data_IF_972369959429
#
_entry.id   IF_972369959429
#
_cell.length_a   1.000
_cell.length_b   1.000
_cell.length_c   1.000
_cell.angle_alpha   90.00
_cell.angle_beta   90.00
_cell.angle_gamma   90.00
#
_symmetry.space_group_name_H-M   'P 1'
#
loop_
_entity.id
_entity.type
_entity.pdbx_description
1 polymer ?
#
# COMPACT_ATOMS: atom_id res chain seq x y z
N UNK A 1 -4.98 9.98 -1.82
CA UNK A 1 -4.72 10.96 -1.47
C UNK A 1 -5.50 11.16 -0.14
N UNK A 2 -4.71 11.96 0.98
CA UNK A 2 -5.47 11.99 2.35
C UNK A 2 -6.37 12.99 2.21
N UNK A 3 -6.34 13.95 1.09
CA UNK A 3 -7.46 14.88 0.99
C UNK A 3 -8.42 14.12 0.57
N UNK A 4 -8.39 13.18 -0.06
CA UNK A 4 -9.75 12.31 -0.93
C UNK A 4 -10.62 12.00 0.57
N UNK A 5 -9.71 10.97 1.44
CA UNK A 5 -10.47 10.83 3.07
C UNK A 5 -10.69 11.85 3.49
N UNK A 6 -10.52 13.36 3.97
CA UNK A 6 -10.91 14.45 4.11
C UNK A 6 -12.35 14.77 3.51
N UNK A 7 -12.43 14.90 2.19
CA UNK A 7 -13.16 14.84 1.47
C UNK A 7 -14.87 14.33 1.78
N UNK A 8 -14.07 13.14 1.64
CA UNK A 8 -15.13 11.52 1.88
C UNK A 8 -15.48 11.51 3.11
N UNK A 9 -14.90 11.87 4.69
CA UNK A 9 -15.41 12.28 6.02
C UNK A 9 -16.29 13.48 6.24
N UNK A 10 -15.99 14.67 5.11
CA UNK A 10 -17.11 15.85 5.17
C UNK A 10 -18.81 15.24 4.68
N UNK A 11 -18.20 14.55 3.20
CA UNK A 11 -19.77 14.46 2.56
C UNK A 11 -20.92 13.26 3.38
N UNK A 12 -19.38 12.06 3.76
CA UNK A 12 -20.70 10.98 3.91
C UNK A 12 -21.16 10.92 5.44
N UNK A 13 -19.88 11.64 6.30
CA UNK A 13 -20.25 11.42 7.73
C UNK A 13 -21.12 12.84 8.29
N UNK A 14 -20.56 14.24 8.06
CA UNK A 14 -21.45 14.92 8.07
C UNK A 14 -19.77 15.23 9.78
N UNK A 15 -20.01 16.66 9.76
CA UNK A 15 -19.02 17.33 11.31
C UNK A 15 -20.18 18.28 11.78
N UNK A 16 -20.23 18.30 13.36
CA UNK A 16 -20.70 18.88 13.87
C UNK A 16 -19.80 19.79 14.43
N UNK A 17 -18.77 19.79 14.40
CA UNK A 17 -17.40 20.61 15.16
C UNK A 17 -15.76 20.77 13.84
N UNK A 18 -15.34 21.79 13.93
CA UNK A 18 -14.19 21.94 13.45
C UNK A 18 -13.80 20.52 12.87
N UNK A 19 -13.42 20.64 11.67
CA UNK A 19 -13.10 19.08 11.30
C UNK A 19 -11.58 18.76 11.37
N UNK A 20 -10.86 18.30 12.13
CA UNK A 20 -9.26 17.66 12.12
C UNK A 20 -9.07 16.02 11.47
N UNK A 21 -7.96 16.06 10.44
CA UNK A 21 -8.28 14.70 9.89
C UNK A 21 -7.05 14.44 10.39
N UNK A 22 -7.20 12.30 11.27
CA UNK A 22 -6.49 12.02 11.89
C UNK A 22 -6.12 10.82 10.75
N UNK A 23 -4.70 10.83 10.45
CA UNK A 23 -4.11 9.45 10.08
C UNK A 23 -5.01 8.45 10.27
N UNK A 24 -5.41 8.15 11.38
CA UNK A 24 -5.99 6.79 11.77
C UNK A 24 -7.57 6.75 11.37
N UNK A 25 -8.00 7.53 10.73
CA UNK A 25 -9.21 7.73 9.89
C UNK A 25 -8.74 7.06 8.28
N UNK A 26 -7.88 6.91 7.63
CA UNK A 26 -7.26 6.71 6.49
C UNK A 26 -7.52 5.36 6.46
N UNK A 27 -8.24 4.52 6.01
CA UNK A 27 -7.94 3.41 5.55
C UNK A 27 -7.07 2.88 4.27
N UNK A 28 -6.51 2.27 4.42
CA UNK A 28 -4.95 1.38 3.68
C UNK A 28 -4.05 2.39 3.58
N UNK A 29 -4.14 3.14 4.90
CA UNK A 29 -2.56 4.20 5.20
C UNK A 29 -1.34 4.07 4.60
N UNK A 30 -0.90 2.68 4.76
CA UNK A 30 0.46 1.94 4.11
C UNK A 30 0.54 2.37 2.71
N UNK A 31 -1.01 2.59 1.66
CA UNK A 31 -0.88 2.72 0.29
C UNK A 31 -0.92 4.41 0.18
N UNK A 32 -1.03 4.90 0.96
CA UNK A 32 -0.99 6.71 1.07
C UNK A 32 0.19 6.99 1.69
N UNK A 33 1.94 6.34 1.75
CA UNK A 33 2.65 6.65 2.10
C UNK A 33 3.24 8.17 1.42
N UNK A 34 3.84 8.89 2.43
CA UNK A 34 4.38 10.38 1.41
C UNK A 34 5.93 9.96 0.61
N UNK A 35 6.24 9.17 1.44
CA UNK A 35 7.79 8.54 0.40
C UNK A 35 7.35 8.10 -1.18
N UNK A 36 6.25 7.30 -1.26
CA UNK A 36 5.93 7.11 -2.70
C UNK A 36 4.68 8.13 -3.45
N UNK A 37 4.29 8.82 -2.92
CA UNK A 37 3.02 10.15 -3.21
C UNK A 37 3.44 10.58 -4.26
N UNK A 38 4.70 10.88 -5.39
CA UNK A 38 5.37 10.90 -6.43
C UNK A 38 4.85 10.19 -7.46
N UNK A 39 5.27 8.57 -7.05
CA UNK A 39 5.11 7.24 -8.11
C UNK A 39 3.47 7.08 -8.06
N UNK A 40 2.75 7.66 -7.24
CA UNK A 40 0.87 7.54 -7.16
C UNK A 40 0.69 8.89 -7.89
N UNK A 41 0.89 9.93 -7.87
CA UNK A 41 0.11 10.83 -8.46
C UNK A 41 1.00 11.91 -9.92
N UNK A 42 2.04 11.94 -9.29
CA UNK A 42 2.91 12.95 -10.18
C UNK A 42 1.92 12.12 -11.98
N UNK A 43 2.26 11.08 -12.11
CA UNK A 43 1.93 10.17 -13.63
C UNK A 43 0.28 10.73 -13.98
N UNK A 44 -0.57 11.02 -12.74
CA UNK A 44 -1.98 11.77 -13.06
C UNK A 44 -1.78 12.96 -13.03
N UNK A 45 -1.23 13.69 -12.24
CA UNK A 45 -0.86 14.72 -12.70
C UNK A 45 -0.26 15.45 -14.25
N UNK A 46 0.47 14.87 -14.71
CA UNK A 46 1.31 14.92 -15.62
C UNK A 46 0.22 14.62 -16.46
N UNK A 47 -0.69 13.56 -16.55
CA UNK A 47 -2.38 13.71 -17.73
C UNK A 47 -2.92 14.76 -17.38
N UNK A 48 -3.21 15.05 -16.56
CA UNK A 48 -3.76 16.48 -15.97
C UNK A 48 -3.11 17.68 -16.62
N UNK A 49 -1.89 17.75 -17.37
CA UNK A 49 -1.55 18.91 -17.25
C UNK A 49 -0.80 19.77 -15.98
N UNK A 50 -0.74 19.37 -14.93
CA UNK A 50 -0.41 19.76 -13.63
C UNK A 50 0.75 19.57 -13.47
N UNK A 51 1.76 18.65 -13.75
CA UNK A 51 2.88 17.97 -13.64
C UNK A 51 3.43 18.44 -15.41
N UNK A 52 5.06 18.97 -15.29
CA UNK A 52 5.54 19.07 -16.23
C UNK A 52 6.60 17.85 -16.61
N UNK A 53 6.64 17.95 -18.03
CA UNK A 53 7.53 16.37 -18.67
C UNK A 53 9.13 16.44 -17.76
N UNK A 54 9.50 17.15 -16.89
CA UNK A 54 10.84 17.41 -16.25
C UNK A 54 10.61 16.57 -14.75
N UNK A 55 9.60 17.14 -14.34
CA UNK A 55 9.01 16.35 -13.35
C UNK A 55 8.67 14.84 -13.38
N UNK A 56 8.13 14.56 -14.47
CA UNK A 56 7.77 13.21 -14.70
C UNK A 56 9.08 12.52 -15.13
N UNK A 57 10.24 13.06 -15.84
CA UNK A 57 11.05 12.36 -16.34
C UNK A 57 12.23 11.80 -14.93
N UNK A 58 12.10 13.14 -14.05
CA UNK A 58 12.66 13.45 -12.54
C UNK A 58 12.05 11.68 -12.27
N UNK A 59 10.54 11.14 -12.16
CA UNK A 59 10.08 10.04 -11.99
C UNK A 59 9.78 9.05 -12.38
N UNK A 60 10.56 9.44 -13.71
CA UNK A 60 10.70 7.64 -14.44
C UNK A 60 12.26 7.22 -13.84
N UNK A 61 13.13 8.23 -13.79
CA UNK A 61 14.21 8.22 -13.30
C UNK A 61 14.65 7.50 -11.93
N UNK A 62 13.92 8.06 -11.24
CA UNK A 62 14.00 7.42 -9.82
C UNK A 62 13.09 5.94 -9.94
N UNK A 63 12.11 5.35 -10.34
CA UNK A 63 11.60 4.02 -10.89
C UNK A 63 12.47 3.33 -11.40
N UNK A 64 12.98 3.34 -12.42
CA UNK A 64 14.03 2.82 -13.51
C UNK A 64 14.68 2.23 -12.05
N UNK A 65 15.96 3.46 -11.53
CA UNK A 65 17.23 3.04 -10.34
C UNK A 65 16.42 2.78 -9.24
N UNK A 66 15.35 2.53 -8.84
CA UNK A 66 14.77 1.86 -7.73
C UNK A 66 14.27 0.34 -7.64
N UNK A 67 13.98 0.11 -9.24
CA UNK A 67 13.42 -1.41 -9.87
C UNK A 67 14.49 -2.39 -9.93
N UNK A 68 15.52 -1.32 -9.98
CA UNK A 68 16.93 -2.10 -10.32
C UNK A 68 17.66 -2.68 -9.37
N UNK A 69 17.39 -1.60 -8.12
CA UNK A 69 18.08 -2.03 -6.90
C UNK A 69 17.29 -3.61 -6.75
N UNK A 70 16.24 -3.24 -6.65
CA UNK A 70 14.75 -4.19 -6.44
C UNK A 70 15.62 -5.68 -6.98
N UNK A 71 15.89 -5.55 -7.70
CA UNK A 71 16.00 -6.90 -8.72
C UNK A 71 17.33 -7.20 -8.79
N UNK A 72 18.07 -7.05 -8.18
CA UNK A 72 19.99 -6.68 -8.12
C UNK A 72 19.46 -7.36 -7.08
N UNK A 73 19.11 -6.66 -5.67
CA UNK A 73 18.97 -7.85 -4.44
C UNK A 73 17.79 -9.10 -4.49
N UNK A 74 17.01 -9.46 -5.60
CA UNK A 74 16.10 -10.51 -5.77
C UNK A 74 17.04 -11.40 -6.31
N UNK A 75 18.49 -11.25 -7.12
CA UNK A 75 18.59 -12.07 -8.02
C UNK A 75 20.49 -12.40 -6.93
N UNK A 76 20.55 -11.40 -6.47
CA UNK A 76 22.25 -11.38 -6.32
C UNK A 76 21.87 -12.42 -4.76
N UNK A 77 23.10 -13.33 -4.69
CA UNK A 77 22.87 -14.38 -3.87
C UNK A 77 24.77 -13.84 -2.88
N UNK A 78 23.94 -13.84 -1.34
CA UNK A 78 25.05 -13.24 -0.19
C UNK A 78 26.08 -14.69 0.08
N UNK A 79 26.74 -15.07 0.58
CA UNK A 79 28.11 -15.90 0.46
C UNK A 79 28.14 -15.66 2.20
N UNK A 80 27.88 -16.79 3.27
CA UNK A 80 28.23 -16.50 4.46
C UNK A 80 29.84 -15.86 4.89
N UNK A 81 30.74 -16.01 4.12
CA UNK A 81 32.34 -15.40 4.33
C UNK A 81 32.61 -14.26 3.64
N UNK A 82 31.60 -13.39 3.17
CA UNK A 82 31.30 -12.14 2.48
C UNK A 82 30.89 -10.86 4.19
N UNK A 83 29.55 -11.53 4.66
CA UNK A 83 29.29 -11.06 5.44
C UNK A 83 29.28 -11.46 6.72
N UNK A 84 29.24 -12.72 7.86
CA UNK A 84 29.29 -12.75 8.81
C UNK A 84 30.55 -12.03 8.99
N UNK A 85 32.03 -11.70 9.17
CA UNK A 85 32.85 -10.70 9.88
C UNK A 85 32.60 -9.98 10.27
N UNK A 86 31.30 -9.29 9.03
CA UNK A 86 31.16 -7.65 9.41
C UNK A 86 30.04 -7.95 10.48
N UNK A 87 28.93 -8.91 10.11
CA UNK A 87 27.86 -9.13 11.12
C UNK A 87 28.27 -9.46 12.40
N UNK A 88 29.09 -10.26 12.90
CA UNK A 88 29.74 -10.41 13.97
C UNK A 88 30.08 -9.00 14.68
N UNK A 89 31.07 -8.53 14.07
CA UNK A 89 31.92 -7.53 14.25
C UNK A 89 30.56 -6.41 14.43
N UNK A 90 29.38 -6.14 13.86
CA UNK A 90 28.29 -5.10 14.35
C UNK A 90 27.93 -5.63 15.37
N UNK A 91 27.70 -6.74 16.30
CA UNK A 91 26.38 -6.85 16.84
C UNK A 91 25.72 -8.21 16.62
N UNK A 92 25.30 -8.18 15.14
CA UNK A 92 24.17 -8.90 14.53
C UNK A 92 24.47 -10.55 14.40
N UNK A 93 23.21 -10.99 14.26
CA UNK A 93 23.56 -12.78 13.98
C UNK A 93 24.15 -13.36 13.05
N UNK A 94 24.68 -14.14 12.59
CA UNK A 94 25.99 -14.42 11.45
C UNK A 94 24.66 -15.51 10.70
N UNK A 95 25.18 -15.39 9.68
CA UNK A 95 23.80 -16.29 8.25
C UNK A 95 24.33 -17.40 9.21
N UNK A 96 23.23 -18.43 8.58
CA UNK A 96 23.71 -20.17 9.01
C UNK A 96 24.06 -20.90 7.47
N UNK A 97 23.91 -20.11 6.54
CA UNK A 97 23.96 -20.60 4.98
C UNK A 97 23.82 -19.29 3.80
N UNK A 98 23.91 -19.27 2.39
CA UNK A 98 23.41 -18.32 1.69
C UNK A 98 22.18 -17.94 1.68
N UNK A 99 22.34 -16.92 1.41
CA UNK A 99 20.63 -16.11 0.87
C UNK A 99 20.56 -15.30 -0.07
N UNK A 100 19.66 -14.94 -0.48
CA UNK A 100 19.57 -13.61 -1.41
C UNK A 100 19.81 -12.45 -0.50
N UNK A 101 20.51 -11.42 -1.24
CA UNK A 101 20.61 -10.02 -1.01
C UNK A 101 19.21 -9.34 -0.04
N UNK A 102 18.26 -10.03 -1.04
CA UNK A 102 16.88 -9.08 -0.53
C UNK A 102 16.70 -9.81 0.69
N UNK A 103 16.85 -10.77 1.41
CA UNK A 103 16.74 -11.18 2.97
C UNK A 103 17.80 -11.19 3.77
N UNK A 104 18.60 -10.29 2.98
CA UNK A 104 19.28 -9.98 3.81
C UNK A 104 18.96 -8.68 4.64
N UNK A 105 18.34 -7.88 3.41
CA UNK A 105 18.03 -6.08 3.60
C UNK A 105 16.73 -6.45 4.49
N UNK A 106 16.10 -7.25 4.46
CA UNK A 106 14.61 -7.92 4.87
C UNK A 106 15.11 -7.42 6.88
N UNK A 107 16.28 -8.05 7.21
CA UNK A 107 16.68 -7.85 8.81
C UNK A 107 16.55 -6.44 9.36
N UNK A 108 15.46 -6.03 10.59
CA UNK A 108 15.37 -4.66 10.70
C UNK A 108 16.28 -3.65 10.90
N UNK A 109 17.32 -4.36 11.54
CA UNK A 109 18.40 -3.74 11.62
C UNK A 109 19.54 -3.33 10.68
N UNK A 110 19.27 -4.11 9.33
CA UNK A 110 20.44 -3.62 8.57
C UNK A 110 19.78 -2.86 7.43
N UNK A 111 20.33 -1.84 6.79
CA UNK A 111 20.17 -1.05 5.79
C UNK A 111 20.86 -1.28 4.27
N UNK A 112 20.40 -0.74 3.45
CA UNK A 112 21.03 -0.88 2.08
C UNK A 112 22.74 -1.00 1.98
N UNK A 113 22.99 0.58 2.78
CA UNK A 113 23.98 1.52 2.77
C UNK A 113 25.14 0.48 3.83
N UNK A 114 24.64 0.28 4.67
CA UNK A 114 25.70 -0.55 5.76
C UNK A 114 26.28 -1.64 4.86
N UNK A 115 25.05 -2.18 4.10
CA UNK A 115 25.49 -4.01 3.77
C UNK A 115 26.37 -3.66 2.25
N UNK A 116 26.07 -2.72 1.80
CA UNK A 116 27.01 -1.76 0.35
C UNK A 116 28.25 -1.99 1.06
N UNK A 117 28.60 -1.99 1.94
CA UNK A 117 30.29 -1.57 2.90
C UNK A 117 30.97 -3.33 2.37
N UNK A 118 29.77 -3.94 2.77
CA UNK A 118 30.27 -5.08 2.64
C UNK A 118 30.35 -5.97 1.66
N UNK A 119 29.53 -5.51 0.59
CA UNK A 119 28.94 -6.07 -0.33
C UNK A 119 29.57 -5.28 -1.82
N UNK A 120 30.90 -5.41 -2.08
CA UNK A 120 31.45 -4.28 -3.41
C UNK A 120 30.47 -4.49 -4.55
N UNK A 121 29.72 -5.56 -4.79
CA UNK A 121 29.11 -5.59 -6.10
C UNK A 121 27.25 -4.75 -6.00
N UNK A 122 27.05 -4.95 -4.52
CA UNK A 122 26.04 -3.94 -4.09
C UNK A 122 26.34 -2.18 -4.47
N UNK A 123 27.61 -1.64 -3.28
CA UNK A 123 28.36 -0.90 -4.03
C UNK A 123 28.49 0.20 -5.25
N UNK A 124 28.75 -0.75 -6.04
CA UNK A 124 28.87 -0.84 -7.77
C UNK A 124 27.18 -0.25 -8.27
N UNK A 125 26.33 -1.21 -7.86
CA UNK A 125 24.79 -0.52 -8.15
C UNK A 125 24.58 0.92 -7.46
N UNK A 126 25.03 0.93 -6.70
CA UNK A 126 24.54 2.72 -5.46
C UNK A 126 25.48 3.81 -6.62
N UNK A 127 26.30 3.25 -7.10
CA UNK A 127 27.73 4.24 -7.47
C UNK A 127 26.81 5.10 -8.87
N UNK A 128 26.38 3.61 -9.66
CA UNK A 128 25.51 3.86 -10.66
C UNK A 128 24.51 4.66 -10.75
N UNK A 129 23.58 5.39 -9.67
CA UNK A 129 22.76 6.30 -9.47
C UNK A 129 23.58 7.82 -9.40
N UNK A 130 22.77 8.22 -10.36
CA UNK A 130 23.16 9.56 -10.68
C UNK A 130 23.04 10.95 -10.03
N UNK A 131 21.84 10.46 -9.52
CA UNK A 131 21.19 11.92 -9.03
C UNK A 131 20.48 11.37 -8.12
N UNK A 132 19.96 12.50 -6.91
CA UNK A 132 19.04 11.89 -5.38
C UNK A 132 19.43 10.41 -4.95
N UNK A 133 20.46 10.23 -4.80
CA UNK A 133 20.65 8.59 -4.46
C UNK A 133 19.93 7.83 -3.15
N UNK A 134 19.97 9.05 -2.23
CA UNK A 134 19.39 8.81 -0.87
C UNK A 134 18.32 8.55 -1.23
N UNK A 135 17.30 9.33 -1.88
CA UNK A 135 15.91 9.08 -1.90
C UNK A 135 15.70 7.72 -2.73
N UNK A 136 16.27 7.47 -3.63
CA UNK A 136 16.10 6.27 -4.48
C UNK A 136 16.82 5.02 -3.61
N UNK A 137 17.67 5.11 -3.06
CA UNK A 137 17.88 3.84 -2.08
C UNK A 137 17.07 3.90 -0.73
N UNK A 138 16.13 5.11 -0.37
CA UNK A 138 15.63 4.82 1.28
C UNK A 138 14.29 4.22 0.34
N UNK A 139 13.74 4.95 -1.24
CA UNK A 139 12.94 4.10 -1.77
C UNK A 139 12.72 3.00 -1.88
N UNK A 140 13.83 2.12 -2.45
CA UNK A 140 13.93 0.90 -2.63
C UNK A 140 14.39 -0.23 -1.21
N UNK A 141 14.91 0.35 -0.39
CA UNK A 141 14.48 -0.03 0.93
C UNK A 141 13.36 -0.31 1.48
N UNK A 142 12.20 0.79 1.58
CA UNK A 142 10.89 0.84 2.09
C UNK A 142 10.01 -0.29 1.47
N UNK A 143 10.35 -0.35 -0.16
CA UNK A 143 9.56 -1.18 -0.76
C UNK A 143 9.87 -2.36 -0.53
N UNK A 144 11.12 -2.92 -0.26
CA UNK A 144 11.81 -4.11 0.08
C UNK A 144 11.49 -4.72 1.87
N UNK A 145 11.69 -4.07 2.29
CA UNK A 145 10.78 -3.96 4.14
C UNK A 145 9.37 -4.17 4.29
N UNK A 146 8.29 -3.20 3.43
CA UNK A 146 7.31 -3.42 3.82
C UNK A 146 6.25 -4.07 2.63
N UNK A 147 7.24 -4.81 1.61
CA UNK A 147 6.62 -5.82 0.48
C UNK A 147 5.01 -6.26 0.83
N UNK A 148 5.27 -7.51 1.72
CA UNK A 148 4.01 -8.17 1.99
C UNK A 148 3.64 -7.10 2.90
N UNK A 149 3.30 -6.40 3.53
CA UNK A 149 2.62 -5.46 3.95
C UNK A 149 1.38 -4.69 2.90
N UNK A 150 2.06 -4.18 1.83
CA UNK A 150 2.13 -3.68 0.89
C UNK A 150 0.68 -4.33 0.40
N UNK A 151 1.47 -5.36 -0.06
CA UNK A 151 0.84 -6.61 -1.23
C UNK A 151 -0.75 -6.84 -0.23
N UNK A 152 -0.34 -7.33 0.90
CA UNK A 152 -1.91 -7.73 1.80
C UNK A 152 -2.63 -6.61 1.53
N UNK A 153 -2.32 -5.32 2.01
CA UNK A 153 -3.32 -4.05 2.07
C UNK A 153 -4.04 -3.97 0.18
N UNK A 154 -3.10 -3.96 -0.50
CA UNK A 154 -3.50 -3.96 -2.00
C UNK A 154 -4.75 -5.09 -2.50
N UNK A 155 -4.51 -6.24 -1.79
CA UNK A 155 -5.30 -7.38 -2.13
C UNK A 155 -6.42 -7.24 -1.00
N UNK A 156 -6.93 -6.43 -0.19
CA UNK A 156 -7.29 -6.15 0.80
C UNK A 156 -8.55 -4.91 -0.58
N UNK A 157 -8.03 -3.45 -0.57
CA UNK A 157 -8.61 -2.94 -1.16
C UNK A 157 -8.47 -3.12 -2.72
N UNK A 158 -8.36 -3.76 -3.17
CA UNK A 158 -8.88 -4.39 -4.46
C UNK A 158 -9.87 -5.28 -4.56
N UNK A 159 -10.68 -6.14 -3.44
CA UNK A 159 -11.52 -6.98 -3.10
C UNK A 159 -12.97 -5.66 -2.73
N UNK A 160 -12.39 -4.79 -2.02
CA UNK A 160 -13.07 -3.76 -2.01
C UNK A 160 -13.46 -2.81 -2.90
N UNK A 161 -12.60 -2.60 -4.38
CA UNK A 161 -12.78 -1.84 -4.91
C UNK A 161 -13.81 -2.61 -5.95
N UNK A 162 -13.74 -4.01 -6.03
CA UNK A 162 -14.51 -5.11 -7.01
C UNK A 162 -16.29 -5.03 -6.09
N UNK A 163 -16.13 -4.51 -5.38
CA UNK A 163 -17.69 -4.51 -4.48
C UNK A 163 -17.80 -3.35 -4.91
N UNK A 164 -17.39 -2.32 -5.16
CA UNK A 164 -18.43 -1.06 -5.78
C UNK A 164 -18.65 -0.96 -6.92
N UNK A 165 -18.09 -1.92 -7.70
CA UNK A 165 -19.14 -2.06 -9.16
C UNK A 165 -20.17 -3.13 -8.89
N UNK A 166 -20.48 -3.41 -7.86
CA UNK A 166 -21.73 -4.09 -7.96
C UNK A 166 -22.81 -3.52 -7.11
N UNK A 167 -23.69 -2.95 -8.43
CA UNK A 167 -24.91 -1.98 -7.67
C UNK A 167 -25.65 -3.15 -7.41
N UNK A 168 -26.78 -2.30 -6.03
CA UNK A 168 -27.77 -2.70 -5.44
C UNK A 168 -29.15 -2.44 -5.10
N UNK A 169 -28.92 -1.15 -5.71
CA UNK A 169 -29.92 -0.17 -5.53
C UNK A 169 -31.08 -0.66 -6.29
N UNK A 170 -32.43 -0.99 -5.57
CA UNK A 170 -33.74 -1.11 -5.95
C UNK A 170 -33.89 -2.96 -6.39
N UNK A 171 -32.73 -3.71 -6.24
CA UNK A 171 -32.43 -5.00 -6.11
C UNK A 171 -33.59 -5.83 -4.68
N UNK A 172 -33.52 -5.64 -3.78
CA UNK A 172 -33.87 -5.57 -2.67
C UNK A 172 -34.59 -5.40 -2.02
N UNK A 173 -35.76 -6.05 -1.42
CA UNK A 173 -36.28 -5.51 -0.59
C UNK A 173 -36.20 -6.24 0.87
N UNK A 174 -35.29 -5.49 1.40
CA UNK A 174 -34.55 -5.52 2.52
C UNK A 174 -35.12 -6.05 3.74
N UNK A 175 -36.23 -5.28 3.76
CA UNK A 175 -37.19 -5.91 4.77
C UNK A 175 -37.97 -7.91 5.29
N UNK A 176 -37.75 -8.45 3.75
CA UNK A 176 -38.02 -10.02 3.85
C UNK A 176 -36.84 -10.38 3.91
N UNK A 177 -35.29 -9.96 3.80
CA UNK A 177 -34.06 -11.00 4.18
C UNK A 177 -33.82 -11.01 5.82
N UNK A 178 -34.55 -12.33 5.90
CA UNK A 178 -34.36 -12.80 7.65
C UNK A 178 -32.91 -12.51 7.67
N UNK A 179 -31.91 -13.25 7.04
CA UNK A 179 -30.72 -13.79 7.19
C UNK A 179 -30.07 -12.70 7.88
N UNK A 180 -30.25 -11.43 7.73
CA UNK A 180 -29.34 -10.24 7.96
C UNK A 180 -29.72 -9.77 9.40
N UNK A 181 -29.30 -8.78 9.94
CA UNK A 181 -29.47 -8.12 11.03
C UNK A 181 -30.85 -7.28 10.95
N UNK A 182 -31.32 -6.92 12.06
CA UNK A 182 -32.92 -6.12 12.29
C UNK A 182 -31.95 -5.14 12.21
N UNK A 183 -31.16 -4.29 12.39
CA UNK A 183 -30.26 -3.44 12.35
C UNK A 183 -29.73 -3.12 10.65
N UNK A 184 -29.43 -3.99 10.11
CA UNK A 184 -29.10 -3.82 9.03
C UNK A 184 -30.22 -3.75 7.86
N UNK A 185 -31.26 -4.64 8.05
CA UNK A 185 -32.38 -4.31 7.60
C UNK A 185 -32.75 -2.70 7.30
N UNK A 186 -33.23 -2.25 8.37
CA UNK A 186 -33.71 -0.96 8.82
C UNK A 186 -32.82 0.10 8.15
N UNK A 187 -31.65 -0.09 8.46
CA UNK A 187 -30.59 0.94 7.51
C UNK A 187 -30.57 1.08 6.21
N UNK A 188 -30.50 -0.44 5.75
CA UNK A 188 -30.30 -0.71 4.66
C UNK A 188 -31.45 -0.23 2.99
N UNK A 189 -32.76 -0.80 3.76
CA UNK A 189 -34.24 -0.25 3.55
C UNK A 189 -34.05 1.64 3.54
N UNK A 190 -34.06 1.87 4.18
CA UNK A 190 -33.99 3.65 4.78
C UNK A 190 -32.80 4.27 3.78
N UNK A 191 -31.46 4.03 3.14
CA UNK A 191 -30.75 4.53 2.73
C UNK A 191 -30.46 4.04 1.33
N UNK A 192 -31.00 2.66 0.84
CA UNK A 192 -31.29 2.53 -0.39
C UNK A 192 -29.69 2.70 -1.17
N UNK A 193 -28.56 1.59 -0.44
CA UNK A 193 -27.47 2.10 -1.22
C UNK A 193 -26.68 1.58 -2.66
N UNK A 194 -26.64 2.64 -3.55
CA UNK A 194 -25.94 1.98 -5.02
C UNK A 194 -25.26 0.63 -5.19
N UNK A 195 -24.50 0.64 -3.99
CA UNK A 195 -23.60 -0.30 -4.65
C UNK A 195 -23.31 -0.83 -3.17
N UNK A 196 -22.60 -2.45 -3.34
CA UNK A 196 -22.31 -3.40 -1.89
C UNK A 196 -21.22 -2.82 -1.12
N UNK A 197 -20.47 -1.72 -1.91
CA UNK A 197 -19.34 -1.34 -1.26
C UNK A 197 -20.11 -0.44 -0.16
N UNK A 198 -20.93 0.77 -0.86
CA UNK A 198 -21.86 1.96 0.24
C UNK A 198 -22.13 1.21 1.07
N UNK A 199 -23.47 -0.10 1.25
CA UNK A 199 -23.86 -0.32 1.89
C UNK A 199 -22.82 -0.83 3.27
N UNK A 200 -21.42 -1.54 3.04
CA UNK A 200 -20.41 -1.97 3.93
C UNK A 200 -19.56 -0.49 4.56
N UNK A 201 -19.86 0.42 4.34
CA UNK A 201 -19.58 1.74 4.79
C UNK A 201 -20.47 2.26 6.03
N UNK A 202 -21.92 1.62 5.88
CA UNK A 202 -22.85 2.39 6.70
C UNK A 202 -23.21 1.72 8.46
N UNK A 203 -22.67 2.34 9.16
CA UNK A 203 -22.95 1.86 10.77
C UNK A 203 -23.73 1.40 10.82
N UNK A 204 -23.20 -0.14 11.89
CA UNK A 204 -24.24 -1.54 12.17
C UNK A 204 -24.39 -2.09 11.05
N UNK A 205 -24.12 -1.80 9.87
CA UNK A 205 -23.33 -3.13 8.62
C UNK A 205 -22.45 -4.04 8.71
N UNK A 206 -22.61 -5.08 9.29
CA UNK A 206 -21.71 -6.04 9.24
C UNK A 206 -20.89 -7.06 8.59
N UNK A 207 -19.65 -7.33 8.50
CA UNK A 207 -19.24 -7.79 7.14
C UNK A 207 -20.20 -9.26 6.81
N UNK A 208 -20.75 -10.00 7.84
CA UNK A 208 -21.54 -11.25 7.68
C UNK A 208 -22.85 -10.53 6.69
N UNK A 209 -23.52 -9.34 7.40
CA UNK A 209 -24.39 -8.82 6.55
C UNK A 209 -24.19 -8.92 4.62
N UNK A 210 -23.40 -8.10 4.75
CA UNK A 210 -22.56 -7.73 3.16
C UNK A 210 -22.49 -9.47 2.56
N UNK A 211 -22.05 -10.56 2.91
CA UNK A 211 -21.76 -11.85 2.56
C UNK A 211 -23.20 -12.23 1.97
N UNK A 212 -24.22 -12.11 3.30
CA UNK A 212 -25.52 -12.71 2.53
C UNK A 212 -25.87 -11.96 1.35
N UNK A 213 -25.88 -10.70 1.47
CA UNK A 213 -26.70 -10.39 -0.03
C UNK A 213 -25.57 -10.27 -1.05
N UNK A 214 -24.22 -10.84 -1.09
CA UNK A 214 -23.84 -11.29 -2.06
C UNK A 214 -23.94 -12.91 -2.58
N UNK A 215 -24.22 -13.71 -1.86
CA UNK A 215 -25.01 -14.46 -2.00
C UNK A 215 -26.19 -14.51 -2.91
N UNK A 216 -27.13 -13.55 -2.21
CA UNK A 216 -28.32 -13.30 -2.49
C UNK A 216 -28.24 -12.95 -4.08
N UNK A 217 -27.15 -12.20 -4.84
CA UNK A 217 -26.68 -11.88 -6.28
C UNK A 217 -25.93 -12.99 -6.81
N UNK A 218 -26.12 -14.76 -6.17
CA UNK A 218 -25.27 -15.42 -6.90
C UNK A 218 -24.01 -15.22 -7.31
N UNK A 219 -22.81 -14.75 -6.21
CA UNK A 219 -21.88 -13.93 -5.99
C UNK A 219 -20.99 -14.63 -4.91
#
# INVERSE_FOLDING_TARGET
AYIGVLIDDLVTKGVDEPYRMFTSRAEYRILLRQDDADMRLTPKGHELGLADNTRFDLLAEKREHRDRLIRFAQEHSVKMNQVNPALEQAGYTPMKQGMKLIDLILRPQLDIRTIAEWIPALKEQLDKIPTRQEEIIEAAEICIKYEGYIEREKLIADKIARLENIRIKGKFDYSTIQQISIEARQKLAKIDPETIAQASRIPGISPSDINILLILLGR
#
